data_IF_748049909910
#
_entry.id   IF_748049909910
#
_cell.length_a   1.000
_cell.length_b   1.000
_cell.length_c   1.000
_cell.angle_alpha   90.00
_cell.angle_beta   90.00
_cell.angle_gamma   90.00
#
_symmetry.space_group_name_H-M   'P 1'
#
loop_
_entity.id
_entity.type
_entity.pdbx_description
1 polymer ?
#
# COMPACT_ATOMS: atom_id res chain seq x y z
N UNK A 1 -9.02 -13.34 12.41
CA UNK A 1 -10.69 -13.26 12.17
C UNK A 1 -11.38 -13.87 13.28
N UNK A 2 -12.57 -12.84 13.60
CA UNK A 2 -13.28 -12.87 14.71
C UNK A 2 -14.53 -13.41 13.76
N UNK A 3 -15.72 -14.62 13.85
CA UNK A 3 -16.99 -14.66 13.40
C UNK A 3 -18.05 -13.99 14.17
N UNK A 4 -18.67 -12.65 13.63
CA UNK A 4 -19.81 -12.12 14.37
C UNK A 4 -20.76 -12.58 13.93
N UNK A 5 -22.15 -12.95 14.40
CA UNK A 5 -23.15 -13.51 14.45
C UNK A 5 -24.44 -12.57 13.59
N UNK A 6 -24.45 -11.32 14.50
CA UNK A 6 -25.44 -10.63 14.75
C UNK A 6 -24.53 -8.82 14.83
N UNK A 7 -25.23 -8.02 13.64
CA UNK A 7 -24.91 -6.65 13.86
C UNK A 7 -25.95 -5.90 14.35
N UNK A 8 -25.86 -5.49 15.44
CA UNK A 8 -27.37 -4.18 15.90
C UNK A 8 -27.25 -2.86 15.22
N UNK A 9 -27.99 -2.84 14.59
CA UNK A 9 -28.36 -1.82 14.29
C UNK A 9 -29.03 -0.48 15.06
N UNK A 10 -28.50 0.57 15.56
CA UNK A 10 -29.95 1.85 16.03
C UNK A 10 -29.82 2.50 15.09
N UNK A 11 -30.88 3.59 15.16
CA UNK A 11 -31.39 4.40 13.90
C UNK A 11 -31.43 5.80 13.92
N UNK A 12 -29.71 6.15 14.69
CA UNK A 12 -29.83 7.45 14.57
C UNK A 12 -28.51 7.98 14.89
N UNK A 13 -27.21 7.88 13.98
CA UNK A 13 -25.98 8.36 13.37
C UNK A 13 -25.40 9.07 14.18
N UNK A 14 -25.49 8.98 15.39
CA UNK A 14 -24.07 9.77 16.46
C UNK A 14 -23.45 9.18 17.29
N UNK A 15 -22.29 8.80 17.21
CA UNK A 15 -21.23 8.26 18.18
C UNK A 15 -21.49 8.74 19.77
N UNK A 16 -22.52 8.12 20.62
CA UNK A 16 -22.53 8.41 22.01
C UNK A 16 -20.91 8.37 22.72
N UNK A 17 -20.70 9.42 23.05
CA UNK A 17 -18.65 9.40 23.58
C UNK A 17 -19.27 8.81 24.58
N UNK A 18 -20.25 9.08 25.37
CA UNK A 18 -20.57 8.96 26.98
C UNK A 18 -21.10 7.15 27.64
N UNK A 19 -20.65 6.10 26.35
CA UNK A 19 -21.01 4.81 27.16
C UNK A 19 -20.11 3.76 26.17
N UNK A 20 -19.26 4.61 26.38
CA UNK A 20 -17.71 3.40 25.69
C UNK A 20 -17.21 2.62 27.66
N UNK A 21 -17.72 1.47 27.59
CA UNK A 21 -17.21 1.17 29.34
C UNK A 21 -15.29 1.33 29.05
N UNK A 22 -15.18 1.93 30.16
CA UNK A 22 -13.51 2.27 30.21
C UNK A 22 -12.93 1.81 29.39
N UNK A 23 -11.84 1.50 28.44
CA UNK A 23 -10.50 0.17 28.23
C UNK A 23 -9.86 0.15 29.08
N UNK A 24 -10.08 -1.42 29.87
CA UNK A 24 -8.79 -2.03 30.74
C UNK A 24 -7.98 -1.88 29.73
N UNK A 25 -6.31 -1.94 30.56
CA UNK A 25 -4.96 -1.66 29.33
C UNK A 25 -5.20 -3.53 29.12
N UNK A 26 -5.94 -4.35 29.49
CA UNK A 26 -6.12 -5.71 29.06
C UNK A 26 -6.37 -6.07 27.54
N UNK A 27 -7.42 -5.27 27.12
CA UNK A 27 -7.67 -5.37 25.74
C UNK A 27 -7.22 -4.62 24.62
N UNK A 28 -5.90 -3.70 24.98
CA UNK A 28 -5.14 -2.90 24.06
C UNK A 28 -4.78 -4.84 23.35
N UNK A 29 -4.96 -4.70 22.26
CA UNK A 29 -4.72 -5.66 21.20
C UNK A 29 -3.33 -5.31 21.06
N UNK A 30 -2.05 -6.01 20.99
CA UNK A 30 -0.56 -5.51 21.06
C UNK A 30 -0.75 -4.51 19.95
N UNK A 31 -0.57 -3.27 19.62
CA UNK A 31 -0.04 -2.28 18.86
C UNK A 31 1.23 -3.49 17.49
N UNK A 32 0.52 -3.29 16.64
CA UNK A 32 1.63 -4.40 15.70
C UNK A 32 2.51 -3.25 15.59
N UNK A 33 4.28 -4.55 15.88
CA UNK A 33 5.00 -3.89 16.58
C UNK A 33 5.17 -3.09 14.89
N UNK A 34 5.66 -1.56 14.98
CA UNK A 34 5.55 -0.38 14.38
C UNK A 34 7.13 -1.00 13.86
N UNK A 35 6.83 -1.25 12.57
CA UNK A 35 7.77 -1.73 12.10
C UNK A 35 8.27 -0.38 10.88
N UNK A 36 9.46 0.65 10.83
CA UNK A 36 9.56 1.24 9.75
C UNK A 36 10.07 0.98 8.54
N UNK A 37 9.52 1.55 7.42
CA UNK A 37 9.59 1.33 5.93
C UNK A 37 11.41 1.45 6.09
N UNK A 38 12.14 0.03 5.40
CA UNK A 38 13.20 0.14 5.06
C UNK A 38 14.21 0.66 3.66
N UNK A 39 13.26 -0.07 2.64
CA UNK A 39 13.76 0.29 1.67
C UNK A 39 13.28 1.61 0.84
N UNK A 40 14.08 2.20 -0.06
CA UNK A 40 13.44 3.20 -1.08
C UNK A 40 12.15 3.29 -1.44
N UNK A 41 11.37 1.93 -1.97
CA UNK A 41 10.48 1.97 -2.70
C UNK A 41 9.05 2.01 -1.36
N UNK A 42 9.80 1.24 -0.38
CA UNK A 42 8.86 1.44 0.89
C UNK A 42 8.55 2.57 1.24
N UNK A 43 9.18 3.76 1.59
CA UNK A 43 9.27 5.05 1.82
C UNK A 43 8.86 6.16 1.06
N UNK A 44 8.53 5.55 -0.32
CA UNK A 44 7.88 6.56 -1.46
C UNK A 44 6.68 5.80 -1.34
N UNK A 45 6.36 4.86 -1.12
CA UNK A 45 4.80 4.26 -0.76
C UNK A 45 4.38 4.39 0.44
N UNK A 46 4.98 4.58 1.33
CA UNK A 46 4.42 4.91 2.53
C UNK A 46 3.97 6.25 2.56
N UNK A 47 4.69 7.54 2.25
CA UNK A 47 4.14 8.84 1.99
C UNK A 47 3.27 8.79 0.90
N UNK A 48 2.92 8.00 -0.06
CA UNK A 48 1.57 7.77 -1.10
C UNK A 48 0.33 7.40 -0.02
N UNK A 49 0.63 6.64 1.06
CA UNK A 49 -0.32 6.20 1.47
C UNK A 49 -0.68 7.28 2.81
N UNK A 50 0.09 7.54 3.04
CA UNK A 50 0.19 8.89 4.20
C UNK A 50 -0.77 10.05 3.43
N UNK A 51 -0.94 10.22 2.85
CA UNK A 51 -1.65 11.01 1.70
C UNK A 51 -2.69 11.24 1.48
N UNK A 52 -2.73 9.75 0.80
CA UNK A 52 -3.95 9.41 0.66
C UNK A 52 -4.95 9.19 1.49
N UNK A 53 -4.41 8.43 2.28
CA UNK A 53 -5.73 8.41 4.00
C UNK A 53 -5.53 8.78 5.21
N UNK A 54 -4.39 10.12 4.89
CA UNK A 54 -4.65 10.92 5.81
C UNK A 54 -4.24 10.65 7.47
N UNK A 55 -3.04 9.86 7.35
CA UNK A 55 -2.41 9.60 8.48
C UNK A 55 -0.97 9.85 8.43
N UNK A 56 -0.37 10.07 9.90
CA UNK A 56 0.72 10.80 10.33
C UNK A 56 1.82 9.86 10.04
N UNK A 57 1.63 8.38 9.77
CA UNK A 57 3.12 7.24 9.45
C UNK A 57 2.20 5.82 9.26
N UNK A 58 3.31 5.09 8.55
CA UNK A 58 2.60 3.78 8.25
C UNK A 58 4.23 2.90 8.03
N UNK A 59 3.76 2.11 8.59
CA UNK A 59 4.91 1.14 9.20
C UNK A 59 4.80 0.08 7.56
N UNK A 60 5.80 -0.99 7.74
CA UNK A 60 6.07 -1.35 6.58
C UNK A 60 4.83 -2.66 6.34
N UNK A 61 4.54 -3.11 7.41
CA UNK A 61 3.63 -4.55 7.51
C UNK A 61 2.00 -3.67 7.36
N UNK A 62 1.56 -2.53 7.79
CA UNK A 62 0.78 -1.69 7.87
C UNK A 62 -0.25 -2.45 6.24
N UNK A 63 -1.26 -2.62 6.35
CA UNK A 63 -2.38 -3.27 5.74
C UNK A 63 -3.00 -1.75 5.38
N UNK A 64 -3.04 -1.28 3.90
CA UNK A 64 -3.35 -0.67 3.46
C UNK A 64 -5.35 -0.60 3.66
N UNK A 65 -5.93 -1.57 3.62
CA UNK A 65 -7.52 -1.76 3.75
C UNK A 65 -7.47 -1.72 5.21
N UNK A 66 -6.89 -2.37 6.29
CA UNK A 66 -7.04 -1.77 7.59
C UNK A 66 -6.55 -0.30 8.10
N UNK A 67 -5.94 0.16 7.33
CA UNK A 67 -6.42 1.72 7.48
C UNK A 67 -7.16 2.75 6.74
N UNK A 68 -8.34 2.22 6.29
CA UNK A 68 -9.51 2.27 6.08
C UNK A 68 -9.64 2.72 4.58
N UNK A 69 -8.10 2.64 3.30
CA UNK A 69 -8.18 2.00 2.17
C UNK A 69 -9.46 1.23 1.57
N UNK A 70 -10.46 1.78 1.11
CA UNK A 70 -11.49 1.59 0.02
C UNK A 70 -11.99 2.08 -1.09
N UNK A 71 -12.44 1.04 -1.78
CA UNK A 71 -13.58 1.66 -3.09
C UNK A 71 -12.69 2.43 -4.07
N UNK A 72 -12.80 4.21 -3.56
CA UNK A 72 -12.05 4.85 -5.07
C UNK A 72 -10.67 5.20 -4.06
N UNK A 73 -10.54 5.46 -3.02
CA UNK A 73 -9.00 5.37 -2.79
C UNK A 73 -7.74 4.25 -3.59
N UNK A 74 -8.25 2.89 -3.39
CA UNK A 74 -8.44 1.67 -3.66
C UNK A 74 -7.56 2.34 -5.66
N UNK A 75 -8.37 2.58 -6.07
CA UNK A 75 -8.49 3.39 -7.15
C UNK A 75 -7.22 4.45 -7.81
N UNK A 76 -7.40 5.36 -6.77
CA UNK A 76 -6.29 6.64 -6.44
C UNK A 76 -5.11 6.16 -6.05
N UNK A 77 -4.81 5.28 -5.46
CA UNK A 77 -3.50 4.21 -4.94
C UNK A 77 -3.13 3.91 -6.02
N UNK A 78 -3.96 3.24 -7.01
CA UNK A 78 -3.12 2.15 -8.18
C UNK A 78 -2.68 3.10 -8.81
N UNK A 79 -3.34 4.70 -9.55
CA UNK A 79 -3.20 5.50 -10.48
C UNK A 79 -1.71 6.13 -10.24
N UNK A 80 -1.78 6.66 -8.68
CA UNK A 80 -0.59 7.39 -8.03
C UNK A 80 0.71 6.07 -8.39
N UNK A 81 0.53 5.07 -7.83
CA UNK A 81 1.70 3.81 -7.75
C UNK A 81 2.35 4.14 -9.20
N UNK A 82 1.04 3.75 -10.19
CA UNK A 82 1.95 3.98 -11.56
C UNK A 82 2.88 4.66 -11.97
N UNK A 83 1.84 5.77 -11.98
CA UNK A 83 2.56 6.99 -12.19
C UNK A 83 4.40 7.53 -11.43
N UNK A 84 4.16 7.22 -10.00
CA UNK A 84 5.70 7.74 -9.52
C UNK A 84 6.62 6.34 -9.64
N UNK A 85 6.27 5.23 -10.04
CA UNK A 85 7.50 3.89 -10.07
C UNK A 85 7.02 3.38 -11.34
N UNK A 86 6.41 4.43 -12.28
CA UNK A 86 6.34 4.12 -14.01
C UNK A 86 6.32 2.45 -14.24
N UNK A 87 5.59 2.07 -13.18
CA UNK A 87 5.43 0.26 -13.67
C UNK A 87 3.93 -0.28 -14.04
N UNK A 88 3.37 -0.70 -14.36
CA UNK A 88 2.21 -1.19 -14.39
C UNK A 88 1.61 -2.16 -13.08
N UNK A 89 1.31 -1.28 -12.13
CA UNK A 89 0.90 -1.77 -10.51
C UNK A 89 -0.83 -2.20 -11.05
N UNK A 90 -1.26 -3.35 -10.93
CA UNK A 90 -2.39 -3.62 -11.05
C UNK A 90 -3.48 -3.81 -9.56
N UNK A 91 -4.59 -3.48 -9.63
CA UNK A 91 -5.51 -3.80 -8.74
C UNK A 91 -5.61 -4.42 -7.75
N UNK A 92 -5.16 -6.32 -8.77
CA UNK A 92 -5.28 -7.28 -8.36
C UNK A 92 -4.15 -7.35 -7.13
N UNK A 93 -2.59 -6.84 -7.16
CA UNK A 93 -1.44 -6.00 -6.77
C UNK A 93 -1.60 -6.08 -5.23
N UNK A 94 -2.09 -5.01 -5.40
CA UNK A 94 -3.08 -4.56 -3.99
C UNK A 94 -3.45 -5.16 -3.02
N UNK A 95 -4.25 -6.20 -3.58
CA UNK A 95 -5.25 -7.05 -3.13
C UNK A 95 -4.39 -8.09 -2.11
N UNK A 96 -3.99 -8.82 -3.35
CA UNK A 96 -3.05 -9.79 -3.06
C UNK A 96 -1.89 -9.50 -2.04
N UNK A 97 -1.22 -8.36 -1.93
CA UNK A 97 -0.08 -7.76 -1.11
C UNK A 97 -0.75 -6.12 -0.73
N UNK A 98 -1.26 -6.48 -0.02
CA UNK A 98 -1.53 -5.34 0.65
C UNK A 98 -0.69 -4.62 2.14
N UNK A 99 -0.05 -5.02 1.71
CA UNK A 99 1.38 -4.78 2.83
C UNK A 99 2.08 -3.22 2.03
N UNK A 100 2.59 -2.32 2.90
CA UNK A 100 3.92 -1.44 2.03
C UNK A 100 5.03 -2.56 1.59
N UNK A 101 5.39 -3.56 2.32
CA UNK A 101 6.70 -4.54 2.27
C UNK A 101 6.41 -5.07 1.03
N UNK A 102 5.06 -5.55 1.18
CA UNK A 102 4.76 -6.48 -0.09
C UNK A 102 4.60 -6.02 -1.20
N UNK A 103 3.80 -4.97 -1.44
CA UNK A 103 3.98 -4.09 -2.60
C UNK A 103 4.86 -3.47 -3.03
N UNK A 104 5.91 -3.25 -1.86
CA UNK A 104 7.28 -2.84 -2.53
C UNK A 104 8.17 -3.75 -3.37
N UNK A 105 8.21 -4.91 -2.88
CA UNK A 105 8.82 -6.14 -3.34
C UNK A 105 8.13 -6.32 -5.29
N UNK A 106 6.71 -6.12 -4.88
CA UNK A 106 6.37 -6.54 -6.25
C UNK A 106 6.82 -5.41 -7.47
N UNK A 107 6.56 -4.04 -6.82
CA UNK A 107 6.93 -3.36 -7.65
C UNK A 107 9.00 -2.81 -8.47
N UNK A 108 9.17 -3.68 -7.10
CA UNK A 108 10.85 -3.69 -7.51
C UNK A 108 11.38 -4.82 -8.22
N UNK A 109 10.84 -6.08 -8.29
CA UNK A 109 10.64 -6.80 -9.31
C UNK A 109 10.26 -6.73 -10.56
N UNK A 110 9.24 -5.90 -10.53
CA UNK A 110 8.83 -5.32 -12.19
C UNK A 110 9.80 -3.87 -12.93
N UNK A 111 10.25 -3.46 -11.62
CA UNK A 111 11.15 -2.46 -12.66
C UNK A 111 12.42 -3.10 -12.75
N UNK A 112 12.68 -4.00 -11.89
CA UNK A 112 13.96 -5.42 -12.37
C UNK A 112 13.83 -5.46 -13.80
N UNK A 113 12.46 -6.27 -14.02
CA UNK A 113 11.95 -7.07 -15.33
C UNK A 113 11.95 -5.93 -16.48
N UNK A 114 11.50 -4.48 -16.60
CA UNK A 114 11.56 -3.20 -17.23
C UNK A 114 13.04 -2.88 -17.54
N UNK A 115 13.86 -3.40 -16.64
CA UNK A 115 15.70 -2.38 -16.96
C UNK A 115 16.28 -3.57 -17.86
N UNK A 116 16.22 -5.04 -17.48
CA UNK A 116 16.59 -6.36 -17.93
C UNK A 116 16.13 -6.29 -19.49
N UNK A 117 14.72 -6.02 -19.94
CA UNK A 117 13.85 -6.01 -21.27
C UNK A 117 14.86 -4.96 -22.02
N UNK A 118 15.47 -3.73 -21.58
CA UNK A 118 16.39 -2.98 -22.76
C UNK A 118 17.53 -3.73 -23.21
N UNK A 119 16.89 -3.84 -25.15
CA UNK A 119 18.13 -4.24 -26.03
C UNK A 119 19.17 -3.52 -26.06
N UNK A 120 20.47 -4.10 -26.12
CA UNK A 120 21.68 -3.27 -26.39
C UNK A 120 21.31 -3.01 -27.74
N UNK A 121 20.65 -1.59 -27.78
CA UNK A 121 21.20 -1.55 -29.22
C UNK A 121 22.22 -1.04 -29.98
N UNK A 122 23.12 -2.11 -29.91
CA UNK A 122 24.47 -2.13 -31.27
C UNK A 122 24.36 -0.64 -31.60
N UNK A 123 25.56 -0.54 -31.49
CA UNK A 123 25.82 0.89 -32.21
C UNK A 123 25.92 0.94 -33.62
N UNK A 124 25.44 2.34 -34.62
CA UNK A 124 25.51 2.41 -35.89
C UNK A 124 26.63 1.84 -36.84
N UNK A 125 26.09 0.88 -37.63
CA UNK A 125 26.83 0.35 -38.16
C UNK A 125 27.77 0.99 -39.26
N UNK A 126 28.67 2.13 -38.81
CA UNK A 126 29.49 2.66 -39.82
C UNK A 126 30.90 1.35 -40.55
N UNK A 127 29.90 0.89 -41.52
CA UNK A 127 30.94 0.31 -42.97
C UNK A 127 30.59 1.26 -43.65
N UNK A 128 31.10 2.55 -44.01
CA UNK A 128 31.54 3.25 -44.90
C UNK A 128 32.80 2.68 -45.83
N UNK A 129 32.63 1.97 -47.06
CA UNK A 129 34.09 1.58 -47.99
C UNK A 129 33.42 1.05 -49.14
N UNK A 130 33.61 2.17 -50.07
CA UNK A 130 33.90 1.86 -51.33
C UNK A 130 32.98 1.67 -52.45
#
# INVERSE_FOLDING_TARGET
YVRLERMPLTSNGKIDRASLPEPTAENIQPAQDFAAPSSETEKTLAALWCDLLKVESIGRDDNFFGLGGQSLLVMRAVSRMQKTFGVDVQLRNLFERPTVAGLAELIDAMRWVADSQVPSREGPREEIEL
#
